data_IF_193267668902
#
_entry.id   IF_193267668902
#
_cell.length_a   1.000
_cell.length_b   1.000
_cell.length_c   1.000
_cell.angle_alpha   90.00
_cell.angle_beta   90.00
_cell.angle_gamma   90.00
#
_symmetry.space_group_name_H-M   'P 1'
#
loop_
_entity.id
_entity.type
_entity.pdbx_description
1 polymer ?
#
# COMPACT_ATOMS: atom_id res chain seq x y z
N UNK A 1 18.83 -37.85 -9.75
CA UNK A 1 18.85 -36.65 -10.49
C UNK A 1 17.47 -36.29 -10.98
N UNK A 2 16.99 -35.69 -10.23
CA UNK A 2 15.57 -35.20 -10.04
C UNK A 2 15.52 -33.78 -10.87
N UNK A 3 14.75 -33.73 -12.50
CA UNK A 3 14.25 -32.46 -12.49
C UNK A 3 14.25 -31.22 -12.08
N UNK A 4 14.81 -30.31 -11.98
CA UNK A 4 14.38 -29.20 -11.46
C UNK A 4 13.38 -28.51 -12.07
N UNK A 5 12.30 -28.53 -11.07
CA UNK A 5 11.23 -27.38 -11.73
C UNK A 5 11.90 -25.95 -12.41
N UNK A 6 12.23 -26.00 -13.88
CA UNK A 6 12.70 -24.25 -14.03
C UNK A 6 11.48 -23.59 -14.99
N UNK A 7 11.62 -22.60 -14.45
CA UNK A 7 10.18 -21.81 -14.87
C UNK A 7 11.18 -20.85 -15.70
N UNK A 8 11.17 -20.81 -16.80
CA UNK A 8 11.59 -19.97 -18.26
C UNK A 8 10.24 -19.08 -18.75
N UNK A 9 10.81 -17.80 -18.23
CA UNK A 9 10.45 -16.48 -18.81
C UNK A 9 10.88 -16.27 -20.21
N UNK A 10 10.39 -16.21 -21.39
CA UNK A 10 10.97 -15.86 -22.86
C UNK A 10 9.93 -14.79 -23.22
N UNK A 11 11.20 -13.58 -22.76
CA UNK A 11 10.64 -11.90 -23.56
C UNK A 11 10.72 -12.07 -25.05
N UNK A 12 9.68 -11.61 -25.69
CA UNK A 12 9.99 -11.40 -26.83
C UNK A 12 9.25 -9.86 -27.00
N UNK A 13 10.35 -9.09 -27.24
CA UNK A 13 10.29 -7.85 -27.77
C UNK A 13 9.89 -7.42 -28.55
N UNK A 14 9.60 -7.71 -29.81
CA UNK A 14 9.26 -7.66 -30.92
C UNK A 14 7.85 -8.08 -31.46
N UNK A 15 7.63 -9.12 -31.14
CA UNK A 15 6.18 -9.49 -30.78
C UNK A 15 5.48 -9.09 -29.93
N UNK A 16 5.77 -8.38 -28.52
CA UNK A 16 5.46 -8.09 -27.77
C UNK A 16 4.37 -9.01 -26.61
N UNK A 17 5.27 -10.26 -26.55
CA UNK A 17 4.67 -11.36 -26.08
C UNK A 17 6.11 -12.04 -24.87
N UNK A 18 5.40 -12.26 -24.00
CA UNK A 18 5.88 -12.96 -22.93
C UNK A 18 5.67 -14.50 -22.99
N UNK A 19 6.48 -15.15 -23.09
CA UNK A 19 5.96 -16.73 -22.74
C UNK A 19 6.68 -17.33 -21.44
N UNK A 20 5.57 -18.18 -20.58
CA UNK A 20 5.69 -18.91 -19.15
C UNK A 20 6.11 -20.53 -19.84
N UNK A 21 7.00 -20.80 -19.55
CA UNK A 21 7.06 -22.33 -19.69
C UNK A 21 8.01 -23.07 -18.58
N UNK A 22 6.08 -23.70 -18.42
CA UNK A 22 6.81 -24.48 -16.84
C UNK A 22 6.81 -25.93 -17.11
N UNK A 23 7.86 -26.55 -16.64
CA UNK A 23 8.26 -28.25 -16.64
C UNK A 23 7.29 -28.99 -16.93
N UNK A 24 6.88 -29.78 -17.73
CA UNK A 24 5.93 -30.09 -18.18
C UNK A 24 5.18 -30.24 -19.33
N UNK A 25 5.26 -29.13 -20.62
CA UNK A 25 5.21 -28.80 -21.46
C UNK A 25 3.75 -27.77 -21.79
N UNK A 26 3.60 -26.86 -20.60
CA UNK A 26 2.96 -26.14 -20.89
C UNK A 26 3.22 -24.74 -20.90
N UNK A 27 3.09 -24.39 -22.26
CA UNK A 27 3.47 -22.92 -22.50
C UNK A 27 2.71 -21.96 -22.08
N UNK A 28 2.06 -20.80 -21.55
CA UNK A 28 1.31 -19.78 -21.33
C UNK A 28 2.48 -18.63 -22.43
N UNK A 29 1.28 -18.24 -23.02
CA UNK A 29 1.58 -17.17 -23.81
C UNK A 29 0.79 -15.86 -23.49
N UNK A 30 1.62 -14.55 -22.99
CA UNK A 30 1.21 -13.59 -22.47
C UNK A 30 1.22 -12.51 -23.58
N UNK A 31 0.11 -11.09 -23.73
CA UNK A 31 0.28 -10.02 -24.23
C UNK A 31 0.75 -9.53 -23.57
N UNK A 32 2.37 -8.73 -24.30
CA UNK A 32 2.46 -7.32 -23.47
C UNK A 32 2.00 -5.74 -24.01
N UNK A 33 0.81 -5.31 -23.51
CA UNK A 33 0.30 -3.91 -23.93
C UNK A 33 1.53 -2.55 -23.39
N UNK A 34 1.82 -2.26 -24.41
CA UNK A 34 2.23 -0.82 -23.43
C UNK A 34 1.04 0.22 -23.42
N UNK A 35 0.53 1.17 -22.68
CA UNK A 35 -0.79 1.50 -22.55
C UNK A 35 -0.15 2.90 -21.47
N UNK A 36 -0.37 4.02 -21.98
CA UNK A 36 -0.13 4.92 -20.83
C UNK A 36 1.26 5.30 -20.19
N UNK A 37 1.93 4.11 -20.88
CA UNK A 37 3.82 3.97 -20.30
C UNK A 37 3.76 2.88 -19.66
N UNK A 38 2.95 1.85 -18.96
CA UNK A 38 2.60 0.42 -17.97
C UNK A 38 3.20 -0.10 -19.85
N UNK A 39 3.69 -1.16 -19.14
CA UNK A 39 4.16 -2.48 -19.71
C UNK A 39 2.91 -3.54 -19.48
N UNK A 40 1.71 -3.89 -19.61
CA UNK A 40 0.71 -4.46 -18.84
C UNK A 40 0.66 -6.41 -19.49
N UNK A 41 0.42 -6.89 -18.62
CA UNK A 41 0.48 -8.34 -18.73
C UNK A 41 -0.81 -8.67 -19.29
N UNK A 42 -1.19 -9.50 -20.53
CA UNK A 42 -2.96 -9.63 -20.95
C UNK A 42 -2.90 -10.91 -20.79
N UNK A 43 -3.36 -11.63 -20.00
CA UNK A 43 -4.16 -12.91 -20.31
C UNK A 43 -5.24 -12.79 -21.37
N UNK A 44 -5.31 -13.86 -22.03
CA UNK A 44 -5.75 -14.28 -23.32
C UNK A 44 -7.54 -14.28 -23.00
N UNK A 45 -7.77 -14.20 -22.10
CA UNK A 45 -9.49 -14.11 -21.73
C UNK A 45 -9.09 -13.05 -20.19
N UNK A 46 -9.69 -12.09 -20.29
CA UNK A 46 -10.34 -11.23 -18.75
C UNK A 46 -11.07 -11.86 -17.96
N UNK A 47 -11.84 -13.17 -18.51
CA UNK A 47 -12.82 -13.99 -17.30
C UNK A 47 -11.65 -14.64 -16.44
N UNK A 48 -10.37 -14.82 -16.61
CA UNK A 48 -9.53 -15.51 -16.14
C UNK A 48 -8.70 -15.11 -14.67
N UNK A 49 -8.90 -14.05 -14.62
CA UNK A 49 -8.11 -13.13 -13.36
C UNK A 49 -9.14 -12.53 -12.75
N UNK A 50 -9.15 -12.75 -11.19
CA UNK A 50 -9.42 -11.96 -9.97
C UNK A 50 -8.90 -11.47 -9.45
N UNK A 51 -9.64 -9.99 -9.40
CA UNK A 51 -9.44 -9.78 -7.88
C UNK A 51 -10.00 -9.26 -6.25
N UNK A 52 -8.68 -9.95 -5.36
CA UNK A 52 -8.83 -10.52 -4.10
C UNK A 52 -8.67 -9.21 -3.17
N UNK A 53 -9.73 -8.07 -2.20
CA UNK A 53 -9.60 -7.20 -1.48
C UNK A 53 -10.33 -7.14 -1.00
N UNK A 54 -10.29 -6.23 0.56
CA UNK A 54 -11.62 -5.90 1.49
C UNK A 54 -12.89 -5.26 0.64
N UNK A 55 -12.59 -4.15 -0.10
CA UNK A 55 -13.36 -3.58 -1.06
C UNK A 55 -12.84 -3.80 -2.65
N UNK A 56 -13.10 -5.08 -3.18
CA UNK A 56 -12.71 -5.59 -4.83
C UNK A 56 -14.34 -5.40 -5.27
N UNK A 57 -15.43 -5.71 -4.57
CA UNK A 57 -16.77 -5.43 -5.12
C UNK A 57 -16.94 -4.06 -4.98
N UNK A 58 -16.74 -3.01 -4.19
CA UNK A 58 -16.92 -2.00 -4.75
C UNK A 58 -16.07 -1.30 -5.91
N UNK A 59 -14.92 -0.96 -6.31
CA UNK A 59 -14.57 -0.41 -7.50
C UNK A 59 -14.47 -1.73 -8.53
N UNK A 60 -14.94 -2.66 -8.72
CA UNK A 60 -15.06 -3.56 -9.89
C UNK A 60 -16.96 -2.86 -9.69
N UNK A 61 -17.49 -2.66 -9.12
CA UNK A 61 -18.96 -2.18 -9.01
C UNK A 61 -18.77 -0.68 -9.96
N UNK A 62 -17.57 0.28 -9.19
CA UNK A 62 -17.72 1.62 -10.24
C UNK A 62 -16.71 1.51 -11.35
N UNK A 63 -15.86 0.34 -11.64
CA UNK A 63 -15.73 0.22 -12.97
C UNK A 63 -16.71 -0.18 -13.89
N UNK A 64 -17.47 -0.64 -13.55
CA UNK A 64 -18.80 -1.41 -14.94
C UNK A 64 -19.80 0.35 -14.53
N UNK A 65 -19.94 0.39 -13.32
CA UNK A 65 -20.78 1.64 -13.73
C UNK A 65 -20.03 2.86 -14.55
N UNK A 66 -19.07 3.22 -15.11
CA UNK A 66 -18.52 3.81 -16.38
C UNK A 66 -19.05 3.53 -18.12
N UNK A 67 -19.88 2.63 -17.52
CA UNK A 67 -20.16 1.95 -18.99
C UNK A 67 -21.64 1.20 -19.30
N UNK A 68 -22.33 1.11 -17.83
CA UNK A 68 -23.10 0.23 -17.75
C UNK A 68 -24.02 0.98 -16.42
N UNK A 69 -25.49 0.63 -16.59
CA UNK A 69 -26.42 0.85 -15.55
C UNK A 69 -26.31 0.71 -14.15
N UNK A 70 -26.71 1.32 -13.25
CA UNK A 70 -26.44 0.79 -11.76
C UNK A 70 -27.06 -0.81 -11.41
N UNK A 71 -27.72 -1.62 -11.95
CA UNK A 71 -28.20 -2.80 -11.43
C UNK A 71 -27.23 -3.79 -12.35
N UNK A 72 -27.01 -3.42 -13.49
CA UNK A 72 -26.20 -4.47 -14.82
C UNK A 72 -24.47 -4.42 -14.05
N UNK A 73 -24.14 -3.64 -13.07
CA UNK A 73 -22.75 -3.35 -13.15
C UNK A 73 -22.68 -3.68 -12.09
N UNK A 74 -23.48 -3.72 -10.67
CA UNK A 74 -23.89 -4.10 -9.67
C UNK A 74 -24.42 -5.77 -9.56
N UNK A 75 -24.73 -6.39 -10.17
CA UNK A 75 -24.70 -7.55 -10.92
C UNK A 75 -22.86 -8.18 -11.22
N UNK A 76 -22.46 -7.97 -12.36
CA UNK A 76 -21.48 -7.99 -12.55
C UNK A 76 -20.16 -7.97 -11.77
N UNK A 77 -20.70 -7.03 -10.55
CA UNK A 77 -19.34 -6.68 -9.71
C UNK A 77 -19.34 -7.89 -8.56
N UNK A 78 -20.87 -8.26 -8.54
CA UNK A 78 -21.13 -9.67 -7.90
C UNK A 78 -20.53 -10.75 -7.79
N UNK A 79 -21.01 -11.00 -8.80
CA UNK A 79 -20.93 -12.07 -10.33
C UNK A 79 -19.40 -12.57 -9.84
N UNK A 80 -18.59 -11.53 -10.51
CA UNK A 80 -16.88 -11.47 -10.39
C UNK A 80 -16.58 -11.89 -9.39
N UNK A 81 -17.05 -10.74 -8.17
CA UNK A 81 -16.14 -11.23 -6.96
C UNK A 81 -16.90 -12.28 -5.92
N UNK A 82 -17.67 -12.74 -6.68
CA UNK A 82 -18.07 -14.27 -6.14
C UNK A 82 -17.40 -15.77 -7.28
N UNK A 83 -17.08 -15.47 -8.13
CA UNK A 83 -16.20 -16.47 -8.71
C UNK A 83 -14.75 -16.54 -8.41
N UNK A 84 -14.23 -15.03 -8.21
CA UNK A 84 -13.21 -14.85 -7.35
C UNK A 84 -12.38 -15.32 -5.89
N UNK A 85 -13.77 -15.65 -5.68
CA UNK A 85 -13.85 -16.53 -4.00
C UNK A 85 -13.69 -17.71 -4.13
N UNK A 86 -14.00 -18.75 -5.48
CA UNK A 86 -13.92 -20.02 -5.82
C UNK A 86 -12.83 -20.09 -6.40
N UNK A 87 -12.55 -21.69 -6.17
CA UNK A 87 -11.58 -21.69 -7.19
C UNK A 87 -12.48 -22.17 -8.73
N UNK A 88 -12.13 -21.12 -9.16
CA UNK A 88 -12.67 -20.49 -10.64
C UNK A 88 -11.79 -20.23 -11.77
N UNK A 89 -11.01 -18.84 -11.47
CA UNK A 89 -9.76 -17.83 -12.52
C UNK A 89 -8.72 -18.72 -11.92
N UNK A 90 -7.76 -18.88 -12.37
CA UNK A 90 -6.20 -19.75 -12.58
C UNK A 90 -5.56 -18.47 -12.10
N UNK A 91 -5.74 -17.51 -12.62
CA UNK A 91 -5.08 -15.97 -11.91
C UNK A 91 -5.71 -15.56 -11.09
N UNK A 92 -5.12 -14.50 -10.04
CA UNK A 92 -5.27 -14.05 -8.91
C UNK A 92 -4.70 -13.13 -8.40
N UNK A 93 -5.10 -11.65 -8.37
CA UNK A 93 -4.04 -10.19 -7.73
C UNK A 93 -5.48 -10.25 -6.37
N UNK A 94 -3.72 -10.11 -5.49
CA UNK A 94 -4.65 -10.23 -3.76
C UNK A 94 -3.80 -9.49 -3.15
N UNK A 95 -4.05 -9.01 -2.17
CA UNK A 95 -2.79 -8.58 -0.77
C UNK A 95 -2.56 -9.58 -0.22
N UNK A 96 -1.54 -9.45 0.54
CA UNK A 96 -0.46 -11.04 0.98
C UNK A 96 -1.81 -10.74 2.29
N UNK A 97 -2.74 -9.85 2.88
CA UNK A 97 -4.04 -10.10 3.86
C UNK A 97 -5.15 -11.38 3.72
N UNK A 98 -4.95 -11.16 2.02
CA UNK A 98 -5.90 -12.41 1.58
C UNK A 98 -5.44 -13.51 2.08
N UNK A 99 -3.65 -14.27 1.48
CA UNK A 99 -3.49 -15.21 2.40
C UNK A 99 -3.51 -15.56 3.95
N UNK A 100 -3.50 -14.52 4.58
CA UNK A 100 -3.31 -14.73 5.96
C UNK A 100 -4.81 -15.33 6.19
N UNK A 101 -5.65 -14.55 5.86
CA UNK A 101 -6.97 -15.06 5.80
C UNK A 101 -7.09 -16.80 6.08
N UNK A 102 -6.94 -17.44 5.31
CA UNK A 102 -6.73 -18.99 5.23
C UNK A 102 -5.75 -19.25 6.76
N UNK A 103 -5.19 -18.73 6.90
CA UNK A 103 -4.52 -19.23 8.19
C UNK A 103 -4.72 -18.98 9.63
N UNK A 104 -5.79 -17.98 9.32
CA UNK A 104 -6.67 -18.04 10.53
C UNK A 104 -7.73 -18.38 10.36
N UNK A 105 -8.00 -19.69 10.05
CA UNK A 105 -9.41 -20.22 10.16
C UNK A 105 -10.81 -19.50 9.50
N UNK A 106 -10.41 -18.27 8.55
CA UNK A 106 -11.65 -17.58 8.35
C UNK A 106 -12.57 -18.59 7.25
N UNK A 107 -13.83 -17.77 7.28
CA UNK A 107 -14.94 -18.97 6.62
C UNK A 107 -14.48 -19.21 5.26
N UNK A 108 -14.75 -20.49 4.48
CA UNK A 108 -13.91 -20.70 3.19
C UNK A 108 -12.64 -20.94 3.70
N UNK A 109 -11.61 -21.06 4.37
CA UNK A 109 -10.35 -21.17 4.76
C UNK A 109 -9.76 -22.72 3.76
N UNK A 110 -10.36 -23.58 3.90
CA UNK A 110 -10.12 -24.82 3.02
C UNK A 110 -9.94 -24.99 1.57
N UNK A 111 -11.18 -24.21 1.37
CA UNK A 111 -10.80 -23.77 -0.17
C UNK A 111 -9.90 -23.29 -0.94
N UNK A 112 -9.46 -21.76 0.09
CA UNK A 112 -8.39 -21.38 -0.22
C UNK A 112 -6.72 -21.96 -0.43
N UNK A 113 -6.93 -22.39 1.05
CA UNK A 113 -5.68 -23.56 0.84
C UNK A 113 -5.89 -24.59 -0.38
N UNK A 114 -6.53 -25.32 -0.43
CA UNK A 114 -6.53 -25.68 -1.61
C UNK A 114 -6.22 -25.29 -2.90
N UNK A 115 -6.90 -24.07 -3.15
CA UNK A 115 -6.61 -23.61 -4.54
C UNK A 115 -4.91 -23.46 -4.43
N UNK A 116 -4.55 -22.35 -2.99
CA UNK A 116 -3.15 -22.38 -3.39
C UNK A 116 -2.30 -23.45 -3.47
N UNK A 117 -2.95 -24.63 -3.52
CA UNK A 117 -2.04 -26.14 -3.33
C UNK A 117 -1.12 -25.82 -4.69
N UNK A 118 0.11 -25.94 -4.58
CA UNK A 118 1.13 -26.16 -6.33
C UNK A 118 0.83 -24.59 -6.71
N UNK A 119 0.21 -23.58 -6.55
CA UNK A 119 0.12 -22.52 -7.46
C UNK A 119 1.85 -22.06 -7.27
N UNK A 120 1.77 -20.74 -7.95
CA UNK A 120 3.20 -19.44 -8.70
C UNK A 120 2.47 -18.40 -7.63
N UNK A 121 3.04 -18.32 -6.32
CA UNK A 121 3.13 -16.55 -5.99
C UNK A 121 4.08 -15.55 -6.69
N UNK A 122 3.64 -14.72 -6.80
CA UNK A 122 4.72 -13.41 -7.59
C UNK A 122 4.31 -12.40 -5.98
N UNK A 123 5.15 -12.43 -4.84
CA UNK A 123 4.98 -11.17 -4.47
C UNK A 123 5.72 -10.08 -4.68
N UNK A 124 4.87 -9.02 -5.70
CA UNK A 124 5.35 -7.91 -6.18
C UNK A 124 5.47 -6.82 -4.52
N UNK A 125 6.44 -5.86 -4.35
CA UNK A 125 6.65 -5.15 -4.16
C UNK A 125 6.49 -5.27 -2.51
N UNK A 126 7.13 -6.35 -2.59
CA UNK A 126 7.79 -6.84 -0.90
C UNK A 126 8.52 -5.42 -0.15
N UNK A 127 8.00 -5.23 0.74
CA UNK A 127 9.02 -3.90 1.58
C UNK A 127 8.68 -4.76 3.01
N UNK A 128 9.35 -3.82 3.60
CA UNK A 128 9.70 -3.97 5.08
C UNK A 128 8.55 -3.58 5.67
N UNK A 129 7.09 -4.65 6.04
CA UNK A 129 6.49 -4.26 6.96
C UNK A 129 6.81 -4.92 8.31
N UNK A 130 6.21 -3.96 8.97
CA UNK A 130 6.51 -3.91 10.50
C UNK A 130 7.07 -5.23 11.05
N UNK A 131 7.55 -5.74 11.69
CA UNK A 131 8.46 -6.92 12.04
C UNK A 131 7.55 -8.43 12.39
N UNK A 132 6.03 -8.40 13.07
CA UNK A 132 5.23 -8.93 13.09
C UNK A 132 4.54 -8.92 12.00
N UNK A 133 3.94 -8.30 11.04
CA UNK A 133 3.74 -8.36 9.37
C UNK A 133 4.78 -9.18 9.09
N UNK A 134 6.04 -9.00 8.96
CA UNK A 134 7.07 -9.38 8.16
C UNK A 134 7.15 -10.88 8.72
N UNK A 135 7.28 -11.49 10.07
CA UNK A 135 7.10 -12.59 11.03
C UNK A 135 5.84 -13.17 10.40
N UNK A 136 5.07 -12.83 10.29
CA UNK A 136 3.21 -13.33 9.84
C UNK A 136 3.45 -13.67 7.93
N UNK A 137 3.85 -12.88 7.60
CA UNK A 137 4.13 -13.85 6.07
C UNK A 137 4.87 -14.77 5.83
N UNK A 138 6.29 -14.39 6.37
CA UNK A 138 7.63 -15.37 6.29
C UNK A 138 6.19 -16.61 6.64
N UNK A 139 6.02 -16.93 7.80
CA UNK A 139 5.56 -17.91 8.39
C UNK A 139 4.76 -18.61 7.60
N UNK A 140 3.58 -18.01 7.32
CA UNK A 140 2.74 -18.37 5.71
C UNK A 140 3.64 -19.05 4.70
N UNK A 141 4.22 -18.13 4.23
CA UNK A 141 4.71 -18.54 2.89
C UNK A 141 5.31 -19.73 3.17
N UNK A 142 5.74 -20.12 4.38
CA UNK A 142 6.98 -21.03 4.33
C UNK A 142 5.91 -22.75 4.73
N UNK A 143 4.56 -22.05 5.04
CA UNK A 143 3.81 -23.43 5.60
C UNK A 143 3.34 -23.98 3.81
N UNK A 144 3.01 -22.60 3.01
CA UNK A 144 2.65 -23.07 1.75
C UNK A 144 3.81 -23.56 1.24
N UNK A 145 5.01 -23.14 1.18
CA UNK A 145 5.72 -23.69 0.66
C UNK A 145 6.00 -25.32 0.76
N UNK A 146 5.73 -25.75 1.81
CA UNK A 146 6.51 -26.89 2.20
C UNK A 146 5.75 -27.74 2.41
N UNK A 147 4.42 -27.14 3.15
CA UNK A 147 3.18 -28.26 2.81
C UNK A 147 1.97 -28.30 1.97
N UNK A 148 2.06 -26.99 1.23
CA UNK A 148 1.41 -26.68 -0.42
C UNK A 148 1.57 -26.69 -1.22
N UNK A 149 3.43 -27.33 -1.38
CA UNK A 149 4.25 -27.41 -2.72
C UNK A 149 4.23 -26.03 -3.49
N UNK A 150 4.06 -24.70 -2.65
CA UNK A 150 4.08 -23.22 -3.59
C UNK A 150 5.23 -23.01 -4.01
N UNK A 151 5.34 -22.37 -5.10
CA UNK A 151 6.48 -21.65 -5.86
C UNK A 151 6.36 -20.30 -5.13
N UNK A 152 7.78 -19.84 -4.70
CA UNK A 152 7.84 -18.18 -4.82
C UNK A 152 8.34 -17.59 -5.88
N UNK A 153 8.30 -16.60 -5.85
CA UNK A 153 8.78 -15.51 -7.01
C UNK A 153 8.77 -14.38 -6.49
N UNK A 154 10.10 -13.48 -5.51
CA UNK A 154 9.74 -12.21 -4.84
C UNK A 154 10.28 -11.18 -5.45
N UNK A 155 10.23 -10.27 -5.68
CA UNK A 155 10.38 -8.62 -6.44
C UNK A 155 10.13 -7.98 -5.17
N UNK A 156 11.28 -6.82 -5.29
CA UNK A 156 11.73 -6.04 -4.36
C UNK A 156 12.68 -5.07 -4.87
N UNK A 157 11.83 -3.69 -5.09
CA UNK A 157 13.38 -2.47 -5.37
C UNK A 157 14.00 -2.06 -4.49
N UNK A 158 13.98 -2.34 -2.95
CA UNK A 158 15.22 -2.05 -2.06
C UNK A 158 14.79 -3.04 -0.95
N UNK A 159 15.30 -4.19 -0.44
CA UNK A 159 15.57 -4.81 0.68
C UNK A 159 16.20 -4.59 1.31
N UNK A 160 16.39 -4.68 2.38
CA UNK A 160 17.63 -4.45 3.25
C UNK A 160 18.24 -5.77 3.22
N UNK A 161 19.65 -5.63 3.52
CA UNK A 161 20.01 -7.44 3.21
C UNK A 161 19.40 -8.06 4.33
N UNK A 162 19.32 -7.85 5.59
CA UNK A 162 19.01 -8.63 6.51
C UNK A 162 17.33 -9.33 7.07
N UNK A 163 16.50 -8.87 5.82
CA UNK A 163 15.20 -9.09 5.72
C UNK A 163 15.39 -9.78 4.04
N UNK A 164 16.61 -10.07 3.60
CA UNK A 164 16.29 -10.69 2.14
C UNK A 164 16.95 -12.48 2.71
N UNK A 165 18.04 -11.65 3.46
CA UNK A 165 18.51 -12.88 4.65
C UNK A 165 17.68 -13.93 4.61
N UNK A 166 16.83 -13.24 5.78
CA UNK A 166 15.85 -14.05 6.65
C UNK A 166 14.83 -14.70 5.23
N UNK A 167 14.37 -13.97 4.28
CA UNK A 167 13.29 -14.73 3.41
C UNK A 167 13.99 -15.94 2.91
N UNK A 168 15.13 -15.34 2.31
CA UNK A 168 16.44 -16.61 1.86
C UNK A 168 16.34 -17.95 2.78
N UNK A 169 16.80 -17.57 3.60
CA UNK A 169 17.19 -18.44 4.88
C UNK A 169 15.16 -19.61 5.44
N UNK A 170 14.40 -18.59 5.59
CA UNK A 170 13.44 -19.36 6.06
C UNK A 170 12.19 -20.12 5.01
N UNK A 171 12.55 -19.34 3.98
CA UNK A 171 11.66 -19.81 2.58
C UNK A 171 12.68 -20.42 1.84
N UNK A 172 14.21 -21.19 2.18
CA UNK A 172 15.16 -21.80 1.49
C UNK A 172 14.96 -21.57 -0.22
N UNK A 173 15.31 -20.10 -0.31
CA UNK A 173 15.21 -19.67 -1.79
C UNK A 173 16.95 -19.68 -2.34
N UNK A 174 17.27 -20.63 -3.23
CA UNK A 174 18.61 -20.71 -3.92
C UNK A 174 18.89 -19.42 -5.37
N UNK A 175 18.00 -19.34 -6.01
CA UNK A 175 17.99 -18.34 -7.09
C UNK A 175 18.04 -16.40 -6.62
N UNK A 176 19.05 -16.04 -6.50
CA UNK A 176 18.71 -14.37 -6.73
C UNK A 176 18.91 -13.81 -8.74
N UNK A 177 18.47 -13.25 -8.37
CA UNK A 177 18.22 -12.29 -9.59
C UNK A 177 18.58 -10.54 -9.27
N UNK A 178 19.47 -9.86 -9.85
CA UNK A 178 19.83 -8.20 -8.99
C UNK A 178 20.16 -7.65 -10.58
N UNK A 179 20.01 -6.38 -10.70
CA UNK A 179 20.70 -5.18 -11.81
C UNK A 179 22.26 -5.17 -11.22
N UNK A 180 22.82 -4.93 -11.89
CA UNK A 180 24.21 -5.12 -11.74
C UNK A 180 24.50 -3.30 -11.71
N UNK A 181 25.32 -2.90 -11.09
CA UNK A 181 25.70 -1.42 -10.27
C UNK A 181 25.56 -0.49 -11.38
N UNK A 182 26.28 -1.13 -12.57
CA UNK A 182 26.68 0.07 -14.35
C UNK A 182 25.19 0.15 -14.70
N UNK A 183 24.32 -1.18 -14.50
CA UNK A 183 23.10 -0.16 -15.39
C UNK A 183 22.34 0.10 -14.46
N UNK A 184 22.49 0.00 -12.95
CA UNK A 184 21.44 1.21 -12.05
C UNK A 184 21.87 2.31 -12.19
N UNK A 185 23.24 2.85 -11.97
CA UNK A 185 23.44 4.10 -12.87
C UNK A 185 22.98 5.02 -13.74
N UNK A 186 22.84 3.60 -14.75
CA UNK A 186 21.79 4.41 -15.40
C UNK A 186 20.42 4.88 -15.29
N UNK A 187 19.86 4.49 -14.63
CA UNK A 187 18.63 5.33 -13.81
C UNK A 187 18.78 6.77 -12.64
N UNK A 188 19.80 6.77 -12.60
CA UNK A 188 20.25 8.39 -11.70
C UNK A 188 19.02 9.78 -12.28
N UNK A 189 18.54 10.06 -11.18
CA UNK A 189 17.38 11.04 -11.67
C UNK A 189 17.33 11.82 -10.01
N UNK A 190 17.70 11.82 -9.02
CA UNK A 190 17.58 12.36 -7.93
C UNK A 190 18.71 13.02 -7.39
N UNK A 191 18.48 14.79 -7.04
CA UNK A 191 19.57 15.05 -5.77
C UNK A 191 18.92 15.35 -4.95
N UNK A 192 19.40 15.21 -3.42
CA UNK A 192 19.22 15.24 -2.24
C UNK A 192 19.83 16.48 -1.98
N UNK A 193 18.99 17.03 -1.05
CA UNK A 193 19.12 18.43 -0.36
C UNK A 193 18.67 18.23 1.12
N UNK A 194 19.00 18.33 2.02
CA UNK A 194 18.67 18.72 3.54
C UNK A 194 18.43 19.99 3.40
N UNK A 195 16.90 20.37 3.84
CA UNK A 195 16.79 21.94 4.25
C UNK A 195 16.72 21.83 5.95
N UNK A 196 17.44 22.73 6.30
CA UNK A 196 17.46 23.13 7.79
C UNK A 196 15.86 23.32 7.79
N UNK A 197 15.56 23.59 9.21
CA UNK A 197 13.72 22.78 10.06
C UNK A 197 12.71 22.26 9.43
N UNK A 198 11.51 22.46 9.98
CA UNK A 198 10.47 21.53 9.36
C UNK A 198 9.75 22.42 8.01
N UNK A 199 9.09 21.50 7.76
CA UNK A 199 8.05 21.94 6.66
C UNK A 199 7.32 23.15 6.75
N UNK A 200 6.87 24.10 8.03
CA UNK A 200 6.16 24.56 7.67
C UNK A 200 7.45 26.33 7.59
N UNK A 201 8.91 25.99 8.35
CA UNK A 201 10.02 26.80 8.31
C UNK A 201 10.02 27.21 6.74
N UNK A 202 10.09 26.14 5.51
CA UNK A 202 9.68 26.34 4.63
C UNK A 202 9.17 26.78 3.78
N UNK A 203 7.66 27.25 3.95
CA UNK A 203 7.19 27.48 3.12
C UNK A 203 7.20 28.50 2.31
N UNK A 204 7.97 28.92 2.04
CA UNK A 204 8.16 30.62 1.29
C UNK A 204 8.87 29.95 0.00
N UNK A 205 9.78 28.92 0.77
CA UNK A 205 10.70 28.62 -0.87
C UNK A 205 9.37 27.29 -1.23
N UNK A 206 8.69 26.67 -1.02
CA UNK A 206 7.75 25.85 -1.71
C UNK A 206 6.58 26.64 -2.60
N UNK A 207 6.12 27.75 -1.79
CA UNK A 207 5.31 28.99 -2.55
C UNK A 207 6.46 29.22 -3.92
N UNK A 208 7.84 29.65 -3.41
CA UNK A 208 8.50 30.09 -5.01
C UNK A 208 8.52 28.91 -6.01
N UNK A 209 8.77 27.63 -5.46
CA UNK A 209 8.92 26.75 -6.69
C UNK A 209 7.96 26.62 -7.21
N UNK A 210 6.46 26.46 -6.48
CA UNK A 210 5.04 26.56 -7.00
C UNK A 210 4.84 27.25 -8.29
N UNK A 211 5.29 28.65 -7.94
CA UNK A 211 4.95 29.48 -9.80
C UNK A 211 5.84 28.79 -11.05
N UNK A 212 6.43 27.66 -10.91
CA UNK A 212 7.23 27.12 -12.13
C UNK A 212 7.66 25.72 -12.07
N UNK A 213 7.00 25.09 -11.43
CA UNK A 213 7.07 23.34 -11.14
C UNK A 213 6.19 22.94 -10.41
N UNK A 214 5.61 21.42 -11.00
CA UNK A 214 4.78 20.87 -10.31
C UNK A 214 5.68 20.22 -8.82
N UNK A 215 4.78 20.41 -7.93
CA UNK A 215 5.53 20.42 -5.99
C UNK A 215 4.55 19.27 -5.80
N UNK A 216 5.28 18.42 -4.94
CA UNK A 216 5.36 16.97 -4.30
C UNK A 216 5.07 17.25 -3.03
N UNK A 217 4.45 17.52 -2.05
CA UNK A 217 4.61 18.09 -0.66
C UNK A 217 4.06 16.55 0.43
N UNK A 218 5.37 16.13 1.37
CA UNK A 218 4.59 14.71 1.84
C UNK A 218 5.15 14.83 3.49
N UNK A 219 4.14 14.87 3.96
CA UNK A 219 4.26 14.66 5.85
C UNK A 219 4.05 13.38 6.40
N UNK A 220 4.82 13.56 7.18
CA UNK A 220 4.34 12.02 8.45
C UNK A 220 2.69 12.00 8.77
N UNK A 221 2.01 13.03 9.26
CA UNK A 221 1.13 12.96 9.77
C UNK A 221 -0.32 13.67 8.89
N UNK A 222 -1.61 12.95 9.03
CA UNK A 222 -2.96 14.21 8.60
C UNK A 222 -2.95 15.38 8.79
N UNK A 223 -3.14 15.47 10.14
CA UNK A 223 -3.15 16.82 10.69
C UNK A 223 -2.14 17.80 10.33
N UNK A 224 -0.65 17.27 9.92
CA UNK A 224 0.50 18.30 9.16
C UNK A 224 -0.35 18.55 7.57
N UNK A 225 -0.07 17.37 7.03
CA UNK A 225 -0.53 17.41 5.57
C UNK A 225 -2.14 18.68 5.59
N UNK A 226 -2.94 18.53 6.26
CA UNK A 226 -4.19 19.69 6.25
C UNK A 226 -3.69 20.63 6.46
N UNK A 227 -3.23 21.03 7.67
CA UNK A 227 -2.26 22.39 8.02
C UNK A 227 -1.86 22.75 6.62
N UNK A 228 -0.17 22.52 6.38
CA UNK A 228 0.77 22.75 4.69
C UNK A 228 -0.65 22.49 4.11
N UNK A 229 -1.79 21.93 3.75
CA UNK A 229 -2.76 22.02 2.35
C UNK A 229 -3.06 23.24 2.52
N UNK A 230 -3.77 23.18 4.03
CA UNK A 230 -4.61 24.93 3.56
C UNK A 230 -3.94 25.76 3.69
N UNK A 231 -2.34 26.25 3.81
CA UNK A 231 -1.86 27.40 3.14
C UNK A 231 -1.27 27.76 2.42
N UNK A 232 -0.50 26.40 1.37
CA UNK A 232 -0.60 26.25 0.10
C UNK A 232 -1.84 26.17 -1.40
N UNK A 233 -2.62 25.84 -0.77
CA UNK A 233 -3.70 25.81 -1.43
C UNK A 233 -4.41 27.22 -1.28
N UNK A 234 -3.68 28.25 -0.68
CA UNK A 234 -4.27 30.05 -0.79
C UNK A 234 -3.75 30.14 -1.85
N UNK A 235 -2.24 29.60 -2.13
CA UNK A 235 -1.09 30.45 -3.57
C UNK A 235 -1.53 29.33 -4.85
N UNK A 236 -1.97 28.20 -4.71
CA UNK A 236 -2.09 27.47 -5.59
C UNK A 236 -3.05 26.58 -5.83
N UNK A 237 -3.96 26.79 -6.56
CA UNK A 237 -5.56 27.03 -6.72
C UNK A 237 -5.84 25.11 -7.12
N UNK A 238 -4.77 25.05 -7.82
CA UNK A 238 -4.92 23.56 -9.02
C UNK A 238 -4.16 22.75 -7.86
N UNK A 239 -4.33 22.46 -7.16
CA UNK A 239 -4.13 21.63 -5.67
C UNK A 239 -4.57 20.78 -5.11
N UNK A 240 -4.28 19.48 -4.70
CA UNK A 240 -5.21 18.44 -3.88
C UNK A 240 -4.33 18.07 -3.01
N UNK A 241 -4.90 17.44 -1.78
CA UNK A 241 -4.68 16.91 -0.55
C UNK A 241 -5.18 15.04 -0.75
N UNK A 242 -4.13 14.42 -0.55
CA UNK A 242 -4.42 13.20 -0.40
C UNK A 242 -3.72 12.53 1.12
N UNK A 243 -4.46 11.44 1.94
CA UNK A 243 -4.12 10.67 3.04
C UNK A 243 -5.31 10.12 3.13
N UNK A 244 -5.02 8.94 4.41
CA UNK A 244 -6.06 7.87 4.67
C UNK A 244 -7.51 8.32 5.26
N UNK A 245 -8.16 9.62 5.56
CA UNK A 245 -9.03 10.16 6.18
C UNK A 245 -9.85 10.65 5.21
N UNK A 246 -10.11 10.67 3.82
CA UNK A 246 -11.10 10.58 2.76
C UNK A 246 -11.77 9.42 3.13
N UNK A 247 -12.96 9.93 2.73
CA UNK A 247 -13.95 8.66 2.52
C UNK A 247 -13.94 8.43 1.05
N UNK A 248 -14.14 6.91 0.93
CA UNK A 248 -13.76 6.22 -0.37
C UNK A 248 -14.28 6.81 -1.34
N UNK A 249 -15.46 7.48 -1.85
CA UNK A 249 -16.09 8.14 -2.92
C UNK A 249 -15.16 9.43 -3.06
N UNK A 250 -14.70 10.49 -2.26
CA UNK A 250 -14.22 11.48 -2.32
C UNK A 250 -13.00 11.36 -2.78
N UNK A 251 -12.03 10.25 -1.77
CA UNK A 251 -10.83 9.98 -2.18
C UNK A 251 -10.78 9.30 -4.02
N UNK A 252 -11.59 8.51 -4.12
CA UNK A 252 -11.92 8.48 -5.89
C UNK A 252 -11.53 9.44 -6.38
N UNK A 253 -12.60 10.46 -6.50
CA UNK A 253 -12.26 11.79 -6.73
C UNK A 253 -11.08 12.87 -7.04
N UNK A 254 -10.41 12.91 -5.63
CA UNK A 254 -8.76 13.15 -5.94
C UNK A 254 -7.74 12.91 -6.45
N UNK A 255 -8.10 11.10 -6.41
CA UNK A 255 -7.18 10.30 -7.26
C UNK A 255 -7.27 10.36 -9.01
N UNK A 256 -8.42 10.67 -9.43
CA UNK A 256 -8.75 11.10 -10.92
C UNK A 256 -7.56 12.24 -10.78
N UNK A 257 -7.18 13.04 -10.20
CA UNK A 257 -7.07 14.39 -10.60
C UNK A 257 -5.91 14.77 -10.58
N UNK A 258 -4.88 14.02 -9.61
CA UNK A 258 -3.51 13.79 -9.31
C UNK A 258 -2.46 14.34 -10.47
N UNK A 259 -2.53 14.16 -11.86
CA UNK A 259 -2.04 13.90 -12.88
C UNK A 259 -1.73 16.08 -13.37
N UNK A 260 -3.57 16.20 -13.36
CA UNK A 260 -3.46 17.28 -13.90
C UNK A 260 -2.97 18.83 -12.61
N UNK A 261 -3.08 18.29 -11.77
CA UNK A 261 -2.60 19.44 -10.25
C UNK A 261 -0.72 19.83 -10.52
N UNK A 262 -1.00 21.26 -9.81
CA UNK A 262 0.59 21.50 -9.75
C UNK A 262 0.93 21.39 -8.67
N UNK A 263 -0.03 20.99 -7.36
CA UNK A 263 0.30 20.88 -5.98
C UNK A 263 -0.17 19.55 -5.76
N UNK A 264 0.58 18.20 -4.89
CA UNK A 264 -0.05 17.42 -4.25
C UNK A 264 0.49 17.43 -2.87
N UNK A 265 -0.64 17.87 -1.72
CA UNK A 265 0.06 17.39 -0.11
C UNK A 265 -0.32 15.74 0.07
N UNK A 266 0.17 15.93 0.88
CA UNK A 266 -0.19 14.05 1.56
C UNK A 266 0.81 13.38 2.05
N UNK A 267 0.68 12.08 2.60
CA UNK A 267 1.08 11.62 3.40
C UNK A 267 1.56 10.20 2.94
N UNK A 268 2.06 9.02 3.50
CA UNK A 268 2.12 8.02 3.24
C UNK A 268 1.25 7.31 2.01
N UNK A 269 -0.15 7.95 1.94
CA UNK A 269 -0.89 7.04 0.99
C UNK A 269 -0.11 7.62 -0.42
N UNK A 270 0.99 8.19 -0.80
CA UNK A 270 1.57 8.87 -1.64
C UNK A 270 2.72 7.67 -2.49
N UNK A 271 2.89 6.72 -1.40
CA UNK A 271 4.00 5.77 -1.20
C UNK A 271 3.43 4.60 -1.88
N UNK A 272 2.46 4.24 -1.81
CA UNK A 272 1.80 3.47 -2.49
C UNK A 272 0.57 3.38 -3.49
N UNK A 273 0.92 2.21 -4.90
CA UNK A 273 0.17 2.69 -5.55
C UNK A 273 -0.45 3.73 -6.44
N UNK A 274 0.26 4.83 -6.24
CA UNK A 274 -0.07 6.17 -7.28
C UNK A 274 0.99 6.21 -8.17
N UNK A 275 0.11 6.51 -10.23
CA UNK A 275 1.17 6.67 -10.84
C UNK A 275 1.47 8.25 -11.20
N UNK A 276 1.92 8.96 -10.12
CA UNK A 276 1.97 10.29 -10.23
C UNK A 276 3.85 10.66 -10.71
N UNK A 277 3.88 12.18 -11.66
CA UNK A 277 5.10 12.32 -11.61
C UNK A 277 5.30 13.74 -11.69
N UNK A 278 6.09 14.28 -10.63
CA UNK A 278 6.43 15.74 -10.07
C UNK A 278 7.55 16.25 -10.39
N UNK A 279 8.24 17.43 -10.52
CA UNK A 279 9.15 18.12 -10.64
C UNK A 279 10.06 18.16 -9.51
N UNK A 280 9.42 18.08 -8.72
CA UNK A 280 10.39 18.29 -7.00
C UNK A 280 9.58 18.03 -6.00
N UNK A 281 10.46 17.64 -4.50
CA UNK A 281 9.68 17.21 -3.89
C UNK A 281 9.86 17.89 -2.60
N UNK A 282 9.28 17.92 -1.41
CA UNK A 282 9.87 18.60 -0.31
C UNK A 282 8.80 17.25 0.77
N UNK A 283 9.78 17.09 1.02
CA UNK A 283 9.50 15.67 2.35
C UNK A 283 9.60 15.84 4.10
N UNK A 284 8.65 15.74 4.78
CA UNK A 284 9.18 15.44 6.30
C UNK A 284 10.05 14.41 6.34
N UNK A 285 11.19 14.07 7.73
CA UNK A 285 12.52 13.29 7.56
C UNK A 285 11.60 11.91 7.73
N UNK A 286 11.64 10.63 7.52
CA UNK A 286 11.49 9.68 7.19
C UNK A 286 12.73 8.29 7.10
N UNK A 287 12.46 6.68 7.60
CA UNK A 287 13.36 5.80 7.08
C UNK A 287 13.55 5.83 5.52
N UNK A 288 15.00 5.38 5.42
CA UNK A 288 14.99 5.46 4.06
C UNK A 288 14.60 5.12 2.70
N UNK A 289 13.81 3.91 3.49
CA UNK A 289 12.82 3.02 2.68
C UNK A 289 11.72 3.86 2.26
N UNK A 290 11.04 4.10 3.10
CA UNK A 290 9.86 5.58 2.96
C UNK A 290 10.29 6.38 2.25
N UNK A 291 11.67 7.13 2.34
CA UNK A 291 11.89 8.44 1.23
C UNK A 291 12.11 7.61 0.02
N UNK A 292 12.80 6.64 -0.55
CA UNK A 292 13.15 6.11 -1.83
C UNK A 292 11.68 6.47 -2.53
N UNK A 293 10.34 5.57 -1.88
CA UNK A 293 9.53 5.34 -2.10
C UNK A 293 8.72 6.84 -2.84
N UNK A 294 8.69 7.74 -1.82
CA UNK A 294 8.51 9.39 -2.23
C UNK A 294 9.39 10.17 -3.34
N UNK A 295 10.84 9.49 -3.67
CA UNK A 295 11.70 10.26 -4.63
C UNK A 295 11.14 9.18 -6.21
N UNK A 296 10.87 7.98 -5.76
CA UNK A 296 10.11 7.38 -6.96
C UNK A 296 8.62 7.83 -7.31
N UNK A 297 8.14 8.76 -7.02
CA UNK A 297 6.75 9.98 -7.46
C UNK A 297 7.36 11.53 -8.28
N UNK A 298 8.98 11.98 -8.05
CA UNK A 298 9.52 12.80 -8.86
C UNK A 298 10.47 12.40 -9.62
N UNK A 299 10.24 13.16 -10.94
CA UNK A 299 10.90 13.00 -11.89
C UNK A 299 11.06 11.32 -13.12
N UNK A 300 9.88 10.96 -12.68
CA UNK A 300 10.07 9.26 -13.12
C UNK A 300 10.78 8.92 -14.24
N UNK A 301 10.80 9.57 -15.32
CA UNK A 301 11.22 9.20 -16.38
C UNK A 301 12.57 9.79 -16.84
N UNK A 302 13.10 10.72 -16.01
CA UNK A 302 14.13 11.71 -15.65
C UNK A 302 15.44 10.84 -16.44
N UNK A 303 15.54 9.95 -15.91
CA UNK A 303 16.72 8.78 -16.51
C UNK A 303 16.88 8.76 -17.66
N UNK A 304 15.44 8.71 -18.59
CA UNK A 304 15.60 8.67 -20.40
C UNK A 304 16.47 9.54 -20.59
N UNK A 305 16.65 11.00 -20.12
CA UNK A 305 16.81 12.21 -20.57
C UNK A 305 18.54 12.71 -19.81
N UNK A 306 18.78 11.84 -18.68
CA UNK A 306 19.72 12.20 -18.03
C UNK A 306 18.92 13.88 -17.18
N UNK A 307 18.11 13.90 -16.80
CA UNK A 307 17.61 15.03 -15.74
C UNK A 307 17.41 14.52 -14.91
N UNK A 308 18.11 15.91 -13.82
CA UNK A 308 18.36 15.74 -12.16
C UNK A 308 17.13 16.55 -11.52
N UNK A 309 16.33 16.06 -11.08
CA UNK A 309 15.36 16.50 -10.20
C UNK A 309 15.77 16.74 -8.77
N UNK A 310 15.50 18.00 -8.22
CA UNK A 310 15.56 17.99 -6.86
C UNK A 310 14.97 17.09 -5.36
N UNK A 311 15.31 16.28 -4.76
CA UNK A 311 14.55 15.77 -3.48
C UNK A 311 14.80 16.86 -1.80
N UNK A 312 13.76 17.77 -1.73
CA UNK A 312 14.42 18.51 -0.61
C UNK A 312 14.10 17.60 0.87
N UNK A 313 14.50 17.36 1.76
CA UNK A 313 14.17 16.70 3.05
C UNK A 313 14.45 17.16 3.93
N UNK A 314 13.49 17.61 4.57
CA UNK A 314 13.44 18.64 5.73
C UNK A 314 14.37 18.11 6.90
N UNK A 315 15.05 18.72 8.20
CA UNK A 315 15.79 18.37 8.77
C UNK A 315 15.04 17.91 10.49
N UNK A 316 13.77 18.29 10.12
CA UNK A 316 12.88 18.34 11.31
C UNK A 316 11.87 18.37 10.77
N UNK A 317 11.09 17.13 11.90
CA UNK A 317 9.62 16.77 11.61
C UNK A 317 8.82 16.90 12.75
N UNK A 318 7.00 16.56 12.77
CA UNK A 318 6.46 17.48 13.81
C UNK A 318 7.54 16.34 15.14
N UNK A 319 6.21 16.73 16.25
CA UNK A 319 6.38 16.64 17.10
C UNK A 319 5.81 14.76 17.45
N UNK A 320 4.65 14.24 16.73
CA UNK A 320 4.00 13.41 16.14
C UNK A 320 4.85 12.44 15.45
N UNK A 321 6.15 13.08 14.69
CA UNK A 321 6.25 11.76 13.99
C UNK A 321 7.01 10.73 14.74
N UNK A 322 7.52 10.48 15.92
CA UNK A 322 7.72 9.97 17.06
C UNK A 322 7.13 8.11 17.09
N UNK A 323 5.45 9.00 16.95
CA UNK A 323 4.44 7.82 17.09
C UNK A 323 4.50 6.92 15.68
N UNK A 324 4.94 7.58 14.68
CA UNK A 324 4.92 7.10 12.91
C UNK A 324 6.51 6.18 13.04
N UNK A 325 7.46 6.98 12.78
CA UNK A 325 8.90 6.40 12.83
C UNK A 325 9.29 6.22 13.88
N UNK A 326 10.71 5.35 14.14
CA UNK A 326 11.90 5.33 15.03
C UNK A 326 12.89 6.35 15.30
N UNK A 327 12.53 7.26 16.00
CA UNK A 327 13.31 8.27 16.07
C UNK A 327 15.01 8.04 15.67
N UNK A 328 15.95 7.06 15.72
CA UNK A 328 16.72 6.82 15.54
C UNK A 328 17.02 6.15 14.31
N UNK A 329 16.42 5.62 13.59
CA UNK A 329 16.06 4.99 12.63
C UNK A 329 16.00 6.75 11.54
N UNK A 330 15.23 7.30 11.84
CA UNK A 330 15.02 8.78 10.90
C UNK A 330 16.55 9.51 11.57
N UNK A 331 16.49 9.59 12.40
CA UNK A 331 18.18 10.53 12.84
C UNK A 331 19.02 9.87 11.97
N UNK A 332 19.51 8.60 11.61
CA UNK A 332 20.40 7.94 11.13
C UNK A 332 20.59 8.23 9.64
N UNK A 333 19.16 7.75 9.03
CA UNK A 333 18.81 8.46 7.67
C UNK A 333 19.50 9.62 7.16
N UNK A 334 18.83 10.61 8.17
CA UNK A 334 19.42 11.98 7.75
C UNK A 334 20.96 12.02 7.64
N UNK A 335 21.41 12.08 8.90
CA UNK A 335 22.87 11.93 8.80
C UNK A 335 23.71 11.14 7.33
N UNK A 336 23.78 10.04 7.16
CA UNK A 336 23.81 9.57 5.83
C UNK A 336 23.70 10.15 4.64
N UNK A 337 22.17 10.80 4.67
CA UNK A 337 21.87 11.82 3.22
C UNK A 337 22.51 13.13 3.33
N UNK A 338 22.90 13.96 4.07
CA UNK A 338 23.42 15.05 4.55
C UNK A 338 25.07 14.83 3.59
N UNK A 339 25.78 13.57 3.62
CA UNK A 339 26.49 13.07 2.73
C UNK A 339 26.86 12.99 1.03
N UNK A 340 25.61 13.08 0.63
CA UNK A 340 25.26 12.46 -0.50
C UNK A 340 24.34 13.89 -1.13
N UNK A 341 25.24 14.27 -2.57
CA UNK A 341 24.46 15.53 -3.52
C UNK A 341 23.83 14.66 -4.41
N UNK A 342 23.93 13.83 -5.24
CA UNK A 342 23.51 13.38 -6.37
C UNK A 342 23.07 11.60 -5.86
N UNK A 343 22.04 11.19 -6.16
CA UNK A 343 22.10 9.73 -5.96
C UNK A 343 22.48 8.82 -6.70
N UNK A 344 23.14 7.94 -6.34
CA UNK A 344 23.22 7.25 -7.67
C UNK A 344 22.41 6.14 -7.38
N UNK A 345 21.88 5.30 -7.70
CA UNK A 345 20.24 4.24 -7.62
C UNK A 345 21.65 3.12 -7.59
N UNK A 346 23.26 2.65 -7.77
CA UNK A 346 23.72 1.64 -6.90
C UNK A 346 24.20 1.87 -5.28
N UNK A 347 23.91 3.70 -5.08
CA UNK A 347 24.27 3.49 -3.64
C UNK A 347 23.07 3.74 -2.48
N UNK A 348 22.06 3.16 -3.72
CA UNK A 348 20.30 2.99 -2.52
C UNK A 348 20.67 2.13 -1.91
N UNK A 349 20.76 0.75 -2.04
CA UNK A 349 21.09 -0.52 -1.42
C UNK A 349 22.25 -0.57 -0.55
N UNK A 350 23.47 0.12 -0.34
CA UNK A 350 24.02 0.46 0.48
C UNK A 350 24.12 1.18 1.80
N UNK A 351 22.94 2.45 1.62
CA UNK A 351 22.60 2.89 2.62
C UNK A 351 21.17 2.43 3.05
N UNK A 352 20.48 1.87 2.42
CA UNK A 352 19.54 1.12 3.07
C UNK A 352 19.75 -0.12 3.88
N UNK A 353 20.99 -0.90 3.64
CA UNK A 353 22.28 -2.13 4.40
C UNK A 353 22.63 -1.46 5.53
N UNK A 354 23.46 -0.35 5.61
CA UNK A 354 23.91 0.03 6.71
C UNK A 354 22.85 0.67 7.61
N UNK A 355 21.66 1.91 6.92
CA UNK A 355 20.59 2.09 7.89
C UNK A 355 20.08 0.88 8.79
N UNK A 356 19.99 -0.15 8.25
CA UNK A 356 19.08 -1.59 8.58
C UNK A 356 20.06 -2.55 9.40
N UNK A 357 21.47 -2.28 9.13
CA UNK A 357 22.32 -3.37 9.71
C UNK A 357 22.42 -4.11 10.83
N UNK A 358 21.46 -3.67 12.13
CA UNK A 358 21.25 -4.02 13.10
C UNK A 358 20.21 -5.17 13.16
N UNK A 359 19.50 -5.26 12.45
CA UNK A 359 18.06 -5.68 11.87
C UNK A 359 17.42 -5.17 12.24
N UNK A 360 15.98 -6.08 13.09
CA UNK A 360 15.13 -6.11 13.90
C UNK A 360 15.93 -6.06 15.54
N UNK A 361 15.58 -5.21 16.01
CA UNK A 361 15.65 -4.73 17.23
C UNK A 361 14.66 -4.15 18.70
N UNK A 362 14.75 -4.54 19.61
CA UNK A 362 14.22 -3.95 20.96
C UNK A 362 13.08 -5.14 20.66
N UNK A 363 11.64 -3.88 20.85
CA UNK A 363 10.13 -4.42 20.55
C UNK A 363 10.37 -5.30 19.17
N UNK A 364 10.90 -4.50 18.62
CA UNK A 364 10.65 -5.29 16.90
C UNK A 364 11.04 -6.77 16.42
N UNK A 365 12.38 -6.86 17.19
CA UNK A 365 12.61 -8.25 17.37
C UNK A 365 11.84 -9.33 18.04
N UNK A 366 11.58 -8.69 19.25
CA UNK A 366 10.55 -9.59 20.31
C UNK A 366 8.65 -9.79 19.36
N UNK A 367 8.88 -9.10 18.87
CA UNK A 367 7.02 -9.11 18.12
C UNK A 367 7.43 -9.96 16.67
N UNK A 368 8.68 -9.71 16.31
CA UNK A 368 9.12 -11.07 15.32
C UNK A 368 9.02 -12.64 15.96
N UNK A 369 9.82 -12.54 16.51
CA UNK A 369 10.48 -14.09 17.30
C UNK A 369 8.82 -14.44 17.87
N UNK A 370 8.32 -13.75 18.77
CA UNK A 370 6.64 -14.00 19.10
C UNK A 370 5.55 -15.04 17.90
N UNK A 371 5.93 -14.00 16.89
CA UNK A 371 4.93 -14.74 15.95
C UNK A 371 5.98 -15.77 15.35
N UNK A 372 7.11 -16.25 15.31
CA UNK A 372 7.99 -17.24 14.60
C UNK A 372 7.97 -18.29 15.70
N UNK A 373 7.77 -18.65 16.34
CA UNK A 373 7.34 -19.42 17.83
C UNK A 373 6.11 -19.78 17.76
N UNK A 374 4.60 -19.09 17.89
CA UNK A 374 3.75 -19.31 18.39
C UNK A 374 2.64 -19.83 16.90
N UNK A 375 3.16 -19.25 15.41
CA UNK A 375 2.33 -19.03 14.70
C UNK A 375 1.99 -20.67 14.35
N UNK A 376 2.95 -21.65 14.20
CA UNK A 376 2.31 -22.78 14.24
C UNK A 376 1.81 -23.43 14.92
N UNK A 377 1.94 -23.23 16.75
CA UNK A 377 0.75 -23.60 17.34
C UNK A 377 -0.56 -23.50 16.88
N UNK A 378 -0.77 -22.06 16.77
CA UNK A 378 -1.96 -21.28 16.31
C UNK A 378 -2.68 -21.66 15.03
N UNK A 379 -1.69 -22.44 14.09
CA UNK A 379 -2.22 -22.53 12.93
C UNK A 379 -3.05 -24.13 13.20
N UNK A 380 -2.44 -25.00 14.13
CA UNK A 380 -2.79 -26.28 14.37
C UNK A 380 -4.15 -26.31 14.91
N UNK A 381 -4.46 -25.27 15.85
CA UNK A 381 -5.84 -24.99 16.33
C UNK A 381 -6.72 -24.86 15.39
N UNK A 382 -6.35 -24.35 13.83
CA UNK A 382 -7.17 -24.04 12.75
C UNK A 382 -7.82 -25.52 12.45
N UNK A 383 -9.14 -26.09 13.02
CA UNK A 383 -9.91 -26.85 12.48
C UNK A 383 -10.78 -26.45 11.53
N UNK A 384 -10.65 -27.73 10.22
CA UNK A 384 -11.57 -27.56 9.19
C UNK A 384 -13.15 -27.53 9.63
N UNK A 385 -14.01 -26.92 9.10
CA UNK A 385 -15.47 -26.74 9.20
C UNK A 385 -15.60 -25.84 10.62
N UNK A 386 -14.75 -25.56 11.56
CA UNK A 386 -15.15 -25.05 12.48
C UNK A 386 -14.73 -23.43 12.48
N UNK A 387 -15.83 -22.56 12.80
CA UNK A 387 -15.56 -21.16 12.74
C UNK A 387 -15.81 -20.50 13.81
N UNK A 388 -14.54 -19.54 14.76
CA UNK A 388 -14.37 -19.58 16.09
C UNK A 388 -14.01 -17.48 15.66
N UNK A 389 -15.03 -16.94 16.25
CA UNK A 389 -15.15 -15.69 16.60
C UNK A 389 -13.87 -14.70 16.57
N UNK A 390 -13.24 -15.23 17.41
CA UNK A 390 -12.40 -14.34 18.15
C UNK A 390 -11.21 -14.80 17.28
N UNK A 391 -10.81 -16.07 16.46
CA UNK A 391 -10.06 -15.53 15.17
C UNK A 391 -10.51 -14.85 14.12
N UNK A 392 -11.83 -14.52 13.96
CA UNK A 392 -12.37 -13.11 13.12
C UNK A 392 -11.27 -12.18 13.27
N UNK A 393 -11.52 -11.79 15.05
CA UNK A 393 -11.19 -10.74 15.86
C UNK A 393 -9.89 -10.08 15.65
N UNK A 394 -8.80 -11.50 16.43
CA UNK A 394 -7.64 -11.69 15.99
C UNK A 394 -6.93 -11.04 14.23
N UNK A 395 -7.66 -11.82 13.52
CA UNK A 395 -7.24 -11.26 12.22
C UNK A 395 -7.27 -9.40 12.40
N UNK A 396 -8.76 -9.26 12.30
CA UNK A 396 -9.34 -7.61 12.23
C UNK A 396 -8.59 -6.92 12.91
N UNK A 397 -7.73 -7.33 14.19
CA UNK A 397 -6.76 -6.72 14.89
C UNK A 397 -5.58 -6.39 13.96
N UNK A 398 -5.22 -7.07 13.38
CA UNK A 398 -3.83 -6.53 12.05
C UNK A 398 -3.89 -5.56 11.65
N UNK A 399 -5.12 -5.06 10.98
CA UNK A 399 -5.20 -3.77 10.44
C UNK A 399 -5.14 -2.41 11.25
N UNK A 400 -5.10 -2.24 12.48
CA UNK A 400 -4.81 -1.33 13.52
C UNK A 400 -5.63 -0.16 13.13
N UNK A 401 -6.81 -0.43 12.54
CA UNK A 401 -7.75 1.04 12.66
C UNK A 401 -9.04 0.12 12.40
N UNK A 402 -9.71 1.42 12.86
CA UNK A 402 -11.20 1.53 12.67
C UNK A 402 -12.03 2.16 11.15
N UNK A 403 -13.05 1.09 10.46
CA UNK A 403 -13.51 1.61 9.55
C UNK A 403 -15.01 2.85 9.94
N UNK A 404 -14.94 4.09 10.00
CA UNK A 404 -16.14 5.11 9.76
C UNK A 404 -16.87 5.50 9.28
N UNK A 405 -18.11 6.42 9.58
CA UNK A 405 -18.78 7.21 8.58
C UNK A 405 -18.90 8.98 9.23
N UNK A 406 -18.06 9.92 8.59
CA UNK A 406 -18.43 11.12 9.53
C UNK A 406 -20.45 11.05 9.93
N UNK A 407 -20.26 11.69 10.69
CA UNK A 407 -21.78 11.90 11.51
C UNK A 407 -22.99 12.90 10.51
N UNK A 408 -21.94 13.68 9.87
CA UNK A 408 -22.50 14.20 9.02
C UNK A 408 -23.29 14.03 7.49
N UNK A 409 -22.69 12.60 7.54
CA UNK A 409 -23.22 12.18 6.75
C UNK A 409 -24.27 10.38 6.95
N UNK A 410 -24.59 10.55 7.88
CA UNK A 410 -25.25 10.12 8.94
C UNK A 410 -26.48 9.23 8.15
N UNK A 411 -27.57 10.11 7.85
CA UNK A 411 -28.78 9.71 7.04
C UNK A 411 -28.68 9.92 5.53
N UNK A 412 -27.59 10.03 4.88
CA UNK A 412 -27.34 9.98 3.64
C UNK A 412 -27.21 8.36 3.31
N UNK A 413 -26.34 7.93 4.81
CA UNK A 413 -25.75 6.50 4.63
C UNK A 413 -26.65 5.65 5.11
N UNK A 414 -27.45 6.11 6.13
CA UNK A 414 -28.82 4.77 5.94
C UNK A 414 -30.16 5.17 5.11
N UNK A 415 -29.55 5.72 4.24
CA UNK A 415 -30.64 5.73 3.28
C UNK A 415 -30.43 5.04 2.26
N UNK A 416 -28.72 4.84 1.77
CA UNK A 416 -28.54 3.69 1.08
C UNK A 416 -28.57 2.98 1.56
N UNK A 417 -28.40 2.51 2.91
CA UNK A 417 -28.76 0.87 3.66
C UNK A 417 -30.03 0.62 3.74
N UNK A 418 -30.91 1.56 3.48
CA UNK A 418 -32.73 1.08 3.55
C UNK A 418 -33.13 1.01 1.97
N UNK A 419 -32.31 1.43 0.92
CA UNK A 419 -32.73 1.36 0.19
C UNK A 419 -32.00 0.02 -0.82
N UNK A 420 -31.23 -0.56 0.32
CA UNK A 420 -30.62 -2.03 -0.66
C UNK A 420 -28.99 -1.51 -1.54
N UNK A 421 -28.81 -0.14 -1.64
CA UNK A 421 -27.63 0.53 -1.80
C UNK A 421 -26.38 0.14 -1.32
N UNK A 422 -25.72 -0.90 -0.81
CA UNK A 422 -25.26 -0.90 0.12
C UNK A 422 -23.61 -0.55 -0.63
N UNK A 423 -23.50 -0.80 -1.88
CA UNK A 423 -22.33 -0.56 -2.34
C UNK A 423 -22.15 1.10 -2.66
N UNK A 424 -22.90 1.84 -2.61
CA UNK A 424 -23.17 3.35 -2.85
C UNK A 424 -22.93 3.62 -1.01
N UNK A 425 -23.51 2.73 -0.07
CA UNK A 425 -23.14 2.74 1.52
C UNK A 425 -21.60 2.81 1.41
N UNK A 426 -21.05 2.20 0.90
CA UNK A 426 -19.45 1.69 1.42
C UNK A 426 -18.30 2.80 1.26
N UNK A 427 -19.31 3.72 0.41
CA UNK A 427 -18.72 5.12 -0.38
C UNK A 427 -18.30 6.57 0.68
N UNK A 428 -18.77 6.01 1.87
CA UNK A 428 -19.33 7.26 3.02
C UNK A 428 -17.97 6.65 4.16
N UNK A 429 -17.44 5.41 3.82
CA UNK A 429 -16.65 4.90 4.80
C UNK A 429 -14.95 5.82 4.77
N UNK A 430 -14.47 6.09 5.90
CA UNK A 430 -13.12 6.84 6.22
C UNK A 430 -12.32 5.83 7.21
N UNK A 431 -11.71 6.10 7.26
CA UNK A 431 -10.69 5.08 8.58
C UNK A 431 -10.04 5.55 9.49
N UNK A 432 -9.83 5.12 11.08
CA UNK A 432 -9.19 6.08 12.04
C UNK A 432 -8.87 4.83 12.42
N UNK A 433 -7.53 5.58 13.45
CA UNK A 433 -6.65 4.49 13.89
C UNK A 433 -6.86 4.05 15.15
N UNK A 434 -7.02 3.55 15.65
CA UNK A 434 -7.41 2.41 17.46
C UNK A 434 -7.55 3.88 18.14
N UNK A 435 -6.00 4.60 18.62
CA UNK A 435 -5.95 5.57 19.48
C UNK A 435 -6.95 6.33 19.06
N UNK A 436 -7.40 7.04 18.19
CA UNK A 436 -8.20 8.03 17.62
C UNK A 436 -9.93 7.64 17.66
N UNK A 437 -9.66 6.31 17.61
CA UNK A 437 -11.36 5.88 18.05
C UNK A 437 -11.30 5.68 19.36
N UNK A 438 -10.14 5.62 20.62
CA UNK A 438 -10.54 5.64 21.86
C UNK A 438 -10.73 6.80 22.34
N UNK A 439 -10.19 7.53 21.75
CA UNK A 439 -10.23 9.23 21.85
C UNK A 439 -11.78 10.14 21.58
N UNK A 440 -11.90 9.66 20.77
CA UNK A 440 -13.43 10.03 20.44
C UNK A 440 -14.33 8.91 21.03
N UNK A 441 -14.15 7.81 21.48
CA UNK A 441 -14.70 7.53 22.28
C UNK A 441 -14.69 7.94 23.61
N UNK A 442 -13.63 8.23 24.30
CA UNK A 442 -13.59 9.02 25.72
C UNK A 442 -14.58 10.24 25.85
N UNK A 443 -14.62 11.08 24.29
CA UNK A 443 -14.80 12.35 24.38
C UNK A 443 -16.60 12.21 23.99
N UNK A 444 -16.96 10.98 24.01
CA UNK A 444 -18.40 10.32 23.65
C UNK A 444 -18.58 11.26 22.12
N UNK A 445 -18.10 11.50 21.44
CA UNK A 445 -18.14 11.57 19.64
C UNK A 445 -18.42 10.32 19.07
N UNK A 446 -18.46 9.03 19.03
CA UNK A 446 -18.69 8.05 18.68
C UNK A 446 -20.33 7.65 18.63
N UNK A 447 -21.33 7.10 17.95
CA UNK A 447 -22.08 6.51 17.92
C UNK A 447 -22.12 5.20 17.68
N UNK A 448 -23.01 4.18 17.54
CA UNK A 448 -22.67 2.86 17.36
C UNK A 448 -23.90 2.16 16.47
N UNK A 449 -24.47 2.39 15.11
CA UNK A 449 -25.50 1.39 14.76
C UNK A 449 -25.15 -0.15 15.25
N UNK A 450 -25.71 -0.24 16.14
CA UNK A 450 -25.86 -1.92 16.28
C UNK A 450 -26.28 -2.83 15.18
N UNK A 451 -27.35 -2.51 14.23
CA UNK A 451 -27.93 -3.54 13.65
C UNK A 451 -26.85 -3.25 12.50
N UNK A 452 -26.10 -2.28 12.21
CA UNK A 452 -25.10 -2.18 11.07
C UNK A 452 -23.70 -2.52 11.29
N UNK A 453 -23.53 -2.37 12.54
CA UNK A 453 -22.04 -2.33 13.35
C UNK A 453 -21.13 -1.21 12.65
N UNK A 454 -21.92 0.06 12.42
CA UNK A 454 -21.39 1.07 11.58
C UNK A 454 -20.95 2.02 12.36
N UNK A 455 -19.71 2.59 13.02
CA UNK A 455 -19.57 3.65 14.09
C UNK A 455 -19.71 5.33 13.12
N UNK A 456 -20.33 5.57 13.97
CA UNK A 456 -20.78 7.72 13.42
C UNK A 456 -19.64 8.18 13.89
N UNK A 457 -18.93 8.79 13.52
CA UNK A 457 -17.78 9.57 14.25
C UNK A 457 -18.42 11.43 13.93
N UNK A 458 -18.51 11.94 15.28
CA UNK A 458 -18.51 13.62 15.17
C UNK A 458 -17.50 14.25 15.35
N UNK A 459 -16.86 14.30 14.22
CA UNK A 459 -15.59 15.24 13.61
C UNK A 459 -16.33 15.89 12.41
N UNK A 460 -15.49 17.44 12.23
CA UNK A 460 -15.67 17.63 11.40
C UNK A 460 -14.82 17.03 10.31
N UNK A 461 -16.16 16.98 8.38
CA UNK A 461 -15.46 16.07 7.50
C UNK A 461 -15.61 17.44 6.43
N UNK A 462 -14.63 17.64 4.96
CA UNK A 462 -14.62 18.43 4.02
C UNK A 462 -14.30 17.50 2.75
N UNK A 463 -14.90 17.39 1.61
CA UNK A 463 -14.27 17.05 0.75
C UNK A 463 -12.78 17.51 0.52
N UNK A 464 -12.39 18.54 0.57
CA UNK A 464 -10.95 18.98 0.33
C UNK A 464 -10.15 18.49 1.41
N UNK A 465 -10.51 18.50 2.55
CA UNK A 465 -9.35 18.39 3.76
C UNK A 465 -9.52 16.91 4.66
N UNK A 466 -11.07 16.24 4.09
CA UNK A 466 -11.05 14.70 5.16
C UNK A 466 -11.93 14.89 6.13
N UNK A 467 -11.55 13.95 7.37
CA UNK A 467 -11.98 13.78 8.54
C UNK A 467 -11.20 14.77 9.26
N UNK A 468 -11.61 15.58 9.86
CA UNK A 468 -10.62 16.59 10.85
C UNK A 468 -10.95 16.35 12.57
N UNK A 469 -9.89 15.10 12.80
CA UNK A 469 -10.65 14.43 14.53
C UNK A 469 -10.75 15.69 15.34
N UNK A 470 -10.06 16.57 15.44
CA UNK A 470 -9.63 17.35 16.70
C UNK A 470 -11.04 18.85 16.41
N UNK A 471 -11.56 18.96 15.14
CA UNK A 471 -13.07 19.56 15.41
C UNK A 471 -13.98 19.03 15.26
N UNK A 472 -15.09 19.37 16.16
CA UNK A 472 -16.46 18.86 16.16
C UNK A 472 -17.39 19.25 14.91
N UNK A 473 -18.26 18.74 14.25
CA UNK A 473 -19.33 18.91 13.60
C UNK A 473 -20.40 19.90 14.48
N UNK A 474 -20.55 21.12 14.15
CA UNK A 474 -20.98 22.42 14.95
C UNK A 474 -22.45 21.87 14.32
N UNK A 475 -23.02 21.42 12.90
CA UNK A 475 -24.10 21.52 12.38
C UNK A 475 -25.01 20.22 12.86
N UNK A 476 -24.59 19.60 13.77
CA UNK A 476 -25.57 18.41 14.72
C UNK A 476 -26.53 19.32 15.26
N UNK A 477 -27.81 19.15 14.18
CA UNK A 477 -29.37 19.38 14.77
C UNK A 477 -30.04 18.65 14.96
#
# INVERSE_FOLDING_TARGET
MNEKNVITIKLDKKEKNVTLEITGGKTYEYFLKEEKGKLNIYFGDDELVGIQHGKANYFLYKAFLEEEDYTVAKNMAKNMTNLTKKIYGPYKVLTPFQILKAFFGMYWFEMQLSEMANGLFILDEIHAYDAHTTSLILECLKILKHEYKVNLFIMSATLPKFIKELFREILEIDNEIFIEKNELKEFTRHRVKILDGNIIDNMDKIKSDLKSKRVLVVCNTVSRAQEVFKELSKTEKNSVLLHGRFMLRDREKIEKRLNEVNLLVGTQAIEVSLNIDYDILYTEPAPIDALIQRFGRVNRKGWEKQIIAPVNILSEGSDKDKYIYTKELVNRTIEKLKEVDLLEEDMIQEIVDDIYKEGYVGKDKEDFEKVKENFKLFYNEVVPFIYEKTKEEDFYSLFKSYDVVPFQYKLEYLDEIKNGRYLEAIGYFTSISIGQFKKLKNENRIEMDGDNKTYFVNAKYTSELGLIIDEEDDNII
#
